data_IF_580958759571
#
_entry.id   IF_580958759571
#
_cell.length_a   1.000
_cell.length_b   1.000
_cell.length_c   1.000
_cell.angle_alpha   90.00
_cell.angle_beta   90.00
_cell.angle_gamma   90.00
#
_symmetry.space_group_name_H-M   'P 1'
#
loop_
_entity.id
_entity.type
_entity.pdbx_description
1 polymer ?
#
# COMPACT_ATOMS: atom_id res chain seq x y z
N UNK A 1 -0.16 1.58 12.12
CA UNK A 1 -1.63 1.10 11.41
C UNK A 1 -2.91 1.86 12.40
N UNK A 2 -3.95 2.32 11.44
CA UNK A 2 -5.64 2.42 12.79
C UNK A 2 -5.46 0.91 12.84
N UNK A 3 -6.86 0.84 13.82
CA UNK A 3 -7.08 -0.71 13.68
C UNK A 3 -8.64 -0.40 12.97
N UNK A 4 -9.38 0.66 12.64
CA UNK A 4 -10.30 0.88 11.23
C UNK A 4 -9.77 0.12 10.15
N UNK A 5 -8.12 0.13 10.12
CA UNK A 5 -7.88 -0.38 9.10
C UNK A 5 -7.72 -1.27 8.84
N UNK A 6 -7.26 -2.04 10.04
CA UNK A 6 -6.77 -3.60 10.21
C UNK A 6 -8.69 -4.45 10.19
N UNK A 7 -9.56 -4.00 10.69
CA UNK A 7 -11.00 -4.27 10.57
C UNK A 7 -11.25 -4.48 9.49
N UNK A 8 -11.12 -3.59 8.40
CA UNK A 8 -11.67 -3.77 7.05
C UNK A 8 -11.03 -4.43 6.23
N UNK A 9 -9.77 -5.14 6.60
CA UNK A 9 -8.99 -6.04 5.98
C UNK A 9 -9.46 -7.36 5.81
N UNK A 10 -9.44 -7.30 7.28
CA UNK A 10 -9.83 -9.12 8.00
C UNK A 10 -11.62 -9.51 7.79
N UNK A 11 -12.27 -8.34 7.67
CA UNK A 11 -13.70 -8.43 7.69
C UNK A 11 -13.69 -8.93 6.26
N UNK A 12 -13.00 -8.29 5.12
CA UNK A 12 -12.95 -8.37 4.02
C UNK A 12 -12.75 -10.27 3.71
N UNK A 13 -11.22 -10.62 3.97
CA UNK A 13 -11.14 -11.75 4.23
C UNK A 13 -12.18 -12.73 5.03
N UNK A 14 -12.52 -12.79 5.88
CA UNK A 14 -13.76 -13.40 6.80
C UNK A 14 -15.04 -13.91 5.03
N UNK A 15 -15.29 -12.04 4.68
CA UNK A 15 -16.61 -12.40 3.45
C UNK A 15 -16.15 -13.17 2.55
N UNK A 16 -14.59 -13.20 2.05
CA UNK A 16 -13.92 -13.95 1.00
C UNK A 16 -14.42 -15.47 1.15
N UNK A 17 -14.31 -15.73 2.75
CA UNK A 17 -13.86 -17.37 2.90
C UNK A 17 -15.27 -18.11 2.85
N UNK A 18 -16.38 -16.92 2.75
CA UNK A 18 -17.81 -17.37 2.28
C UNK A 18 -18.18 -17.17 1.44
N UNK A 19 -17.54 -16.92 0.13
CA UNK A 19 -18.16 -16.71 -0.89
C UNK A 19 -18.82 -14.94 -1.14
N UNK A 20 -18.96 -14.15 -0.05
CA UNK A 20 -19.58 -13.27 -0.14
C UNK A 20 -18.48 -11.66 -0.85
N UNK A 21 -18.02 -12.19 -2.06
CA UNK A 21 -17.22 -11.21 -3.11
C UNK A 21 -17.71 -10.36 -3.02
N UNK A 22 -18.89 -9.56 -3.15
CA UNK A 22 -19.97 -8.29 -3.46
C UNK A 22 -19.77 -7.28 -2.30
N UNK A 23 -19.55 -8.25 -0.74
CA UNK A 23 -19.71 -7.31 0.45
C UNK A 23 -18.25 -7.15 0.69
N UNK A 24 -17.63 -8.00 0.50
CA UNK A 24 -16.09 -7.63 0.75
C UNK A 24 -15.46 -6.61 0.08
N UNK A 25 -16.09 -6.77 -1.88
CA UNK A 25 -15.33 -5.47 -2.20
C UNK A 25 -16.55 -3.99 -1.47
N UNK A 26 -17.88 -3.83 -1.33
CA UNK A 26 -18.33 -2.74 -0.84
C UNK A 26 -17.97 -2.59 0.39
N UNK A 27 -17.28 -3.40 1.28
CA UNK A 27 -16.40 -2.99 2.52
C UNK A 27 -15.21 -2.09 2.35
N UNK A 28 -14.18 -2.66 1.82
CA UNK A 28 -13.15 -2.16 0.78
C UNK A 28 -13.27 -0.93 0.33
N UNK A 29 -14.29 -0.39 -0.54
CA UNK A 29 -14.54 0.67 -1.19
C UNK A 29 -14.88 1.70 -0.35
N UNK A 30 -15.65 1.53 0.43
CA UNK A 30 -16.37 2.21 1.88
C UNK A 30 -14.63 2.52 1.89
N UNK A 31 -14.12 1.92 2.55
CA UNK A 31 -12.91 2.27 3.24
C UNK A 31 -12.00 3.12 2.72
N UNK A 32 -12.02 2.91 1.73
CA UNK A 32 -11.01 3.30 0.53
C UNK A 32 -11.48 4.85 0.40
N UNK A 33 -12.49 4.84 0.16
CA UNK A 33 -13.00 6.39 -0.10
C UNK A 33 -13.21 7.33 1.24
N UNK A 34 -13.61 6.78 2.38
CA UNK A 34 -13.23 7.44 3.31
C UNK A 34 -11.52 7.93 3.41
N UNK A 35 -10.66 7.38 3.60
CA UNK A 35 -9.60 7.00 4.03
C UNK A 35 -8.53 6.93 2.79
N UNK A 36 -8.65 7.59 1.06
CA UNK A 36 -7.73 7.00 0.27
C UNK A 36 -6.29 6.88 0.23
N UNK A 37 -5.81 7.87 0.78
CA UNK A 37 -4.54 7.95 1.42
C UNK A 37 -3.67 7.15 2.20
N UNK A 38 -4.34 6.52 3.19
CA UNK A 38 -4.16 6.13 4.81
C UNK A 38 -3.05 4.89 4.41
N UNK A 39 -3.29 3.61 3.48
CA UNK A 39 -2.46 2.07 3.18
C UNK A 39 -3.24 1.95 2.24
N UNK A 40 -1.96 1.11 1.58
CA UNK A 40 -1.84 0.90 0.17
C UNK A 40 -2.98 -0.71 0.38
N UNK A 41 -2.75 -1.53 1.57
CA UNK A 41 -3.24 -2.55 1.46
C UNK A 41 -4.97 -2.76 1.12
N UNK A 42 -5.80 -1.90 1.25
CA UNK A 42 -7.51 -2.05 1.10
C UNK A 42 -7.09 -2.39 -0.62
N UNK A 43 -6.02 -1.33 -1.27
CA UNK A 43 -6.49 -1.27 -2.75
C UNK A 43 -6.26 -2.09 -3.18
N UNK A 44 -4.94 -3.45 -2.72
CA UNK A 44 -4.37 -4.31 -3.22
C UNK A 44 -5.58 -5.51 -2.99
N UNK A 45 -6.09 -5.49 -1.97
CA UNK A 45 -7.08 -6.44 -1.65
C UNK A 45 -8.24 -6.37 -2.34
N UNK A 46 -8.66 -4.92 -2.45
CA UNK A 46 -10.01 -4.69 -3.50
C UNK A 46 -9.54 -5.20 -5.12
N UNK A 47 -8.44 -5.06 -5.70
CA UNK A 47 -8.43 -5.34 -6.94
C UNK A 47 -8.20 -6.97 -6.68
N UNK A 48 -7.54 -7.71 -5.82
CA UNK A 48 -8.04 -9.28 -5.91
C UNK A 48 -9.25 -9.44 -5.54
N UNK A 49 -10.16 -9.03 -4.77
CA UNK A 49 -11.61 -9.72 -5.08
C UNK A 49 -12.28 -9.06 -6.20
N UNK A 50 -12.02 -7.78 -7.20
CA UNK A 50 -12.60 -7.88 -8.32
C UNK A 50 -12.13 -8.63 -8.96
N UNK A 51 -10.88 -8.91 -9.26
CA UNK A 51 -10.66 -10.00 -10.13
C UNK A 51 -11.35 -11.41 -10.00
N UNK A 52 -11.16 -11.60 -8.44
CA UNK A 52 -11.53 -13.21 -8.28
C UNK A 52 -12.93 -13.06 -8.92
N UNK A 53 -13.60 -11.93 -8.70
CA UNK A 53 -15.44 -11.61 -9.29
C UNK A 53 -15.53 -11.82 -10.45
N UNK A 54 -14.09 -11.34 -11.69
CA UNK A 54 -14.92 -11.13 -12.83
C UNK A 54 -15.42 -9.70 -13.23
N UNK A 55 -15.09 -8.61 -12.70
CA UNK A 55 -15.31 -7.45 -12.53
C UNK A 55 -14.31 -6.41 -12.87
N UNK A 56 -13.99 -6.65 -14.30
CA UNK A 56 -13.19 -5.65 -14.94
C UNK A 56 -13.19 -4.37 -14.66
N UNK A 57 -14.14 -3.69 -15.17
CA UNK A 57 -14.79 -2.06 -14.74
C UNK A 57 -14.45 -1.88 -13.54
N UNK A 58 -14.70 -2.10 -12.41
CA UNK A 58 -14.83 -1.65 -11.07
C UNK A 58 -13.07 -2.22 -10.95
N UNK A 59 -12.43 -3.14 -11.52
CA UNK A 59 -10.93 -3.47 -11.13
C UNK A 59 -9.82 -2.19 -12.29
N UNK A 60 -10.28 -2.10 -12.95
CA UNK A 60 -9.27 -0.87 -14.12
C UNK A 60 -9.73 0.81 -13.97
N UNK A 61 -10.64 1.13 -12.90
CA UNK A 61 -11.58 2.15 -12.09
C UNK A 61 -10.51 2.64 -10.89
N UNK A 62 -10.24 1.24 -10.12
CA UNK A 62 -9.84 1.45 -9.03
C UNK A 62 -8.02 1.22 -9.02
N UNK A 63 -7.64 0.30 -10.47
CA UNK A 63 -6.32 0.52 -10.61
C UNK A 63 -5.82 1.87 -10.89
N UNK A 64 -6.83 2.11 -11.74
CA UNK A 64 -6.28 4.08 -12.16
C UNK A 64 -6.30 4.71 -10.90
N UNK A 65 -7.25 4.70 -9.60
CA UNK A 65 -6.91 5.71 -8.41
C UNK A 65 -5.98 5.29 -7.81
N UNK A 66 -5.58 4.05 -7.20
CA UNK A 66 -4.09 3.31 -7.06
C UNK A 66 -3.03 3.55 -7.58
N UNK A 67 -2.98 3.82 -8.56
CA UNK A 67 -1.68 4.65 -9.44
C UNK A 67 -1.20 5.87 -9.50
N UNK A 68 -3.08 6.69 -9.13
CA UNK A 68 -2.51 8.31 -8.36
C UNK A 68 -2.26 8.79 -7.80
N UNK A 69 -2.40 7.65 -6.26
CA UNK A 69 -2.27 8.05 -4.74
C UNK A 69 -0.99 6.91 -4.43
N UNK A 70 -0.62 6.03 -4.99
CA UNK A 70 0.62 5.52 -4.35
C UNK A 70 1.78 5.27 -5.65
N UNK A 71 2.66 4.77 -5.35
CA UNK A 71 4.03 4.69 -6.09
C UNK A 71 4.03 3.15 -6.77
N UNK A 72 2.83 2.75 -7.11
CA UNK A 72 2.82 1.20 -7.22
C UNK A 72 2.44 1.05 -9.09
N UNK A 73 3.38 -0.15 -9.90
CA UNK A 73 3.40 -0.73 -10.68
C UNK A 73 2.21 -0.17 -11.62
N UNK A 74 2.12 0.03 -13.07
CA UNK A 74 0.26 0.42 -13.44
C UNK A 74 0.05 -1.37 -13.83
N UNK A 75 -0.94 -1.06 -12.93
CA UNK A 75 -2.02 -2.55 -12.96
C UNK A 75 -3.05 -1.91 -13.79
N UNK A 76 -3.28 -3.40 -14.36
CA UNK A 76 -4.24 -3.60 -15.50
C UNK A 76 -4.90 -5.07 -14.97
N UNK A 77 -6.01 -5.28 -16.19
CA UNK A 77 -6.82 -6.35 -15.83
C UNK A 77 -6.06 -7.59 -16.69
N UNK A 78 -5.38 -7.20 -17.52
CA UNK A 78 -4.56 -8.73 -18.39
C UNK A 78 -3.18 -8.76 -17.62
N UNK A 79 -2.54 -7.41 -17.24
CA UNK A 79 -1.36 -7.79 -16.67
C UNK A 79 -1.07 -8.02 -15.22
N UNK A 80 -2.19 -8.08 -14.58
CA UNK A 80 -2.15 -8.61 -12.87
C UNK A 80 -1.71 -9.51 -12.21
N UNK A 81 -1.90 -11.05 -13.02
CA UNK A 81 -1.30 -11.71 -12.82
C UNK A 81 0.02 -11.99 -12.49
N UNK A 82 0.69 -11.28 -13.52
CA UNK A 82 2.45 -11.54 -14.00
C UNK A 82 2.77 -10.32 -13.47
N UNK A 83 2.37 -9.51 -12.85
CA UNK A 83 2.87 -8.97 -11.78
C UNK A 83 2.65 -9.04 -10.48
N UNK A 84 1.58 -10.35 -10.23
CA UNK A 84 1.86 -10.61 -8.88
C UNK A 84 2.31 -12.15 -8.94
N UNK A 85 3.22 -12.43 -9.98
CA UNK A 85 3.82 -13.77 -10.11
C UNK A 85 5.55 -13.06 -10.45
N UNK A 86 5.75 -11.87 -10.18
CA UNK A 86 6.71 -10.97 -10.49
C UNK A 86 7.83 -11.31 -9.46
N UNK A 87 9.22 -11.43 -9.54
CA UNK A 87 10.22 -11.85 -8.36
C UNK A 87 11.52 -11.16 -8.14
N UNK A 88 10.85 -9.31 -8.58
CA UNK A 88 11.90 -8.46 -7.87
C UNK A 88 11.85 -8.17 -6.85
N UNK A 89 12.40 -7.95 -5.78
CA UNK A 89 13.01 -7.70 -4.37
C UNK A 89 13.26 -6.08 -4.06
N UNK A 90 13.45 -5.55 -2.86
CA UNK A 90 14.24 -4.61 -2.55
C UNK A 90 15.86 -4.60 -2.96
N UNK A 91 16.10 -5.96 -2.32
CA UNK A 91 17.41 -6.34 -2.72
C UNK A 91 18.12 -6.20 -4.27
N UNK A 92 17.24 -5.70 -5.47
CA UNK A 92 17.43 -5.74 -6.36
C UNK A 92 17.94 -3.68 -6.41
N UNK A 93 17.20 -3.16 -5.86
CA UNK A 93 17.37 -1.24 -5.47
C UNK A 93 18.22 -1.28 -4.61
N UNK A 94 19.98 -1.33 -4.94
CA UNK A 94 20.79 -1.14 -4.68
C UNK A 94 20.64 0.39 -3.51
N UNK A 95 20.38 1.40 -3.89
CA UNK A 95 20.27 2.88 -3.28
C UNK A 95 19.32 2.93 -2.24
N UNK A 96 18.04 2.21 -2.25
CA UNK A 96 16.90 2.44 -1.28
C UNK A 96 17.36 0.91 -0.33
N UNK A 97 18.31 -0.06 -0.29
CA UNK A 97 18.98 -1.54 0.31
C UNK A 97 19.74 -0.44 1.33
N UNK A 98 20.64 0.16 0.62
CA UNK A 98 21.48 1.38 1.25
C UNK A 98 21.08 1.97 2.37
N UNK A 99 20.42 3.00 1.72
CA UNK A 99 19.56 4.00 2.66
C UNK A 99 18.66 3.27 3.62
N UNK A 100 18.13 2.19 3.54
CA UNK A 100 17.60 1.09 4.73
C UNK A 100 18.36 0.80 5.72
N UNK A 101 19.70 0.00 5.39
CA UNK A 101 21.04 -0.41 6.06
C UNK A 101 21.00 0.88 7.05
N UNK A 102 21.61 1.73 6.28
CA UNK A 102 22.32 3.19 6.93
C UNK A 102 21.43 3.83 7.86
N UNK A 103 20.03 3.73 7.80
CA UNK A 103 19.06 4.06 8.66
C UNK A 103 18.00 3.30 9.65
N UNK A 104 18.24 1.97 9.68
CA UNK A 104 17.40 1.09 10.03
C UNK A 104 17.32 0.99 11.70
N UNK A 105 15.92 0.81 11.87
CA UNK A 105 15.83 0.96 13.73
C UNK A 105 15.94 2.44 13.84
N UNK A 106 15.55 3.37 13.03
CA UNK A 106 15.11 4.99 13.47
C UNK A 106 14.20 5.24 12.58
N UNK A 107 13.45 6.29 13.48
CA UNK A 107 11.98 6.83 12.89
C UNK A 107 12.48 7.52 11.24
N UNK A 108 13.77 7.99 11.41
CA UNK A 108 14.18 7.79 9.45
C UNK A 108 14.18 7.13 8.56
N UNK A 109 14.03 6.18 8.80
CA UNK A 109 13.89 4.84 7.98
C UNK A 109 12.68 4.75 8.16
N UNK A 110 11.49 4.50 8.76
CA UNK A 110 9.93 4.64 8.59
C UNK A 110 9.36 5.57 8.31
N UNK A 111 10.07 7.06 7.88
CA UNK A 111 9.41 7.75 6.86
C UNK A 111 9.74 7.60 5.69
N UNK A 112 11.33 7.08 5.41
CA UNK A 112 11.54 6.50 4.63
C UNK A 112 10.99 5.87 3.55
N UNK A 113 10.31 4.35 4.43
CA UNK A 113 9.84 3.58 3.97
C UNK A 113 8.17 4.22 3.28
N UNK A 114 7.51 4.79 4.35
CA UNK A 114 6.20 5.40 4.14
C UNK A 114 6.36 6.81 3.12
N UNK A 115 7.49 7.12 2.55
CA UNK A 115 8.03 8.14 1.35
C UNK A 115 7.47 7.24 0.21
N UNK A 116 8.37 5.68 0.27
CA UNK A 116 8.38 4.86 -1.07
C UNK A 116 7.48 4.71 -1.55
N UNK A 117 6.33 4.46 -0.52
CA UNK A 117 4.77 4.14 -1.09
C UNK A 117 4.11 5.37 -1.61
N UNK A 118 4.62 6.53 -1.43
CA UNK A 118 3.79 7.90 -1.61
C UNK A 118 4.48 8.52 -2.88
N UNK A 119 5.59 8.42 -2.40
CA UNK A 119 6.33 9.15 -3.86
C UNK A 119 6.37 8.94 -5.33
N UNK A 120 5.02 8.96 -6.07
CA UNK A 120 4.21 8.48 -7.32
C UNK A 120 4.74 9.84 -7.84
N UNK A 121 5.57 10.36 -8.10
CA UNK A 121 6.10 11.66 -8.85
C UNK A 121 4.92 12.03 -10.25
N UNK A 122 3.78 12.34 -9.77
CA UNK A 122 2.74 12.53 -10.78
C UNK A 122 2.78 11.25 -11.84
N UNK A 123 3.05 10.11 -11.75
CA UNK A 123 2.86 8.87 -12.68
C UNK A 123 4.09 9.31 -13.69
N UNK A 124 4.67 9.74 -13.22
CA UNK A 124 6.26 10.09 -14.26
C UNK A 124 7.30 8.96 -14.46
N UNK A 125 7.24 8.14 -13.12
CA UNK A 125 7.79 6.91 -12.50
C UNK A 125 7.73 5.74 -12.54
N UNK A 126 8.12 4.88 -13.19
CA UNK A 126 7.61 3.06 -13.13
C UNK A 126 7.73 2.73 -11.65
N UNK A 127 6.71 2.70 -10.86
CA UNK A 127 6.39 2.28 -9.67
C UNK A 127 6.51 1.13 -8.64
N UNK A 128 6.98 1.00 -7.69
CA UNK A 128 7.17 -0.80 -7.10
C UNK A 128 6.08 -1.48 -7.99
N UNK A 129 6.80 -3.25 -7.96
CA UNK A 129 6.03 -4.02 -8.29
C UNK A 129 5.37 -4.57 -6.71
N UNK A 130 4.67 -5.62 -6.98
CA UNK A 130 3.93 -6.04 -5.76
C UNK A 130 4.62 -6.51 -4.73
N UNK A 131 5.72 -7.01 -5.12
CA UNK A 131 6.78 -8.10 -4.05
C UNK A 131 7.60 -7.22 -3.57
N UNK A 132 7.41 -5.41 -3.80
CA UNK A 132 9.02 -4.66 -3.62
C UNK A 132 7.64 -3.83 -2.08
N UNK A 133 6.28 -3.83 -2.85
CA UNK A 133 4.87 -3.12 -2.05
C UNK A 133 5.11 -3.72 -0.60
N UNK A 134 5.32 -5.54 -0.58
CA UNK A 134 5.04 -6.55 -0.20
C UNK A 134 6.21 -6.55 1.35
N UNK A 135 7.06 -6.45 0.91
CA UNK A 135 8.70 -6.33 1.12
C UNK A 135 8.56 -4.94 2.15
N UNK A 136 8.49 -3.53 1.60
CA UNK A 136 8.19 -2.75 2.55
C UNK A 136 7.48 -2.52 3.92
N UNK A 137 6.24 -2.87 3.50
CA UNK A 137 4.88 -3.19 4.13
C UNK A 137 5.53 -4.35 5.33
N UNK A 138 6.16 -5.16 4.79
CA UNK A 138 6.84 -5.62 6.10
C UNK A 138 7.94 -5.31 7.19
N UNK A 139 9.03 -4.70 6.37
CA UNK A 139 9.61 -3.78 6.92
C UNK A 139 8.95 -2.67 8.22
N UNK A 140 7.98 -1.61 7.29
CA UNK A 140 7.27 -1.24 7.97
C UNK A 140 6.85 -1.33 9.41
N UNK A 141 6.09 -2.50 9.15
CA UNK A 141 5.70 -3.40 10.36
C UNK A 141 6.68 -3.69 11.51
N UNK A 142 7.34 -4.51 11.06
CA UNK A 142 8.98 -4.50 12.45
C UNK A 142 9.26 -3.64 12.75
N UNK A 143 9.42 -2.14 11.47
CA UNK A 143 9.81 -0.99 12.65
C UNK A 143 8.98 -0.12 13.55
N UNK A 144 7.76 -0.28 13.06
CA UNK A 144 6.39 0.11 14.15
C UNK A 144 6.33 -0.74 15.15
N UNK A 145 6.50 -2.47 15.21
CA UNK A 145 6.83 -3.48 16.70
C UNK A 145 7.79 -2.67 17.25
N UNK A 146 9.34 -2.62 16.60
CA UNK A 146 10.54 -2.21 17.47
C UNK A 146 10.12 -0.69 17.83
N UNK A 147 9.78 0.31 17.45
CA UNK A 147 9.79 1.91 17.56
C UNK A 147 8.58 2.18 18.17
N UNK A 148 7.47 2.00 17.94
CA UNK A 148 6.12 2.20 18.11
C UNK A 148 5.96 3.19 16.85
N UNK A 149 4.40 3.58 16.81
CA UNK A 149 3.99 4.23 15.63
C UNK A 149 4.38 5.62 15.71
N UNK A 150 4.81 5.94 14.23
CA UNK A 150 5.39 6.77 13.37
C UNK A 150 5.01 8.27 14.40
N UNK A 151 5.97 8.96 14.46
CA UNK A 151 5.41 10.17 15.48
C UNK A 151 4.92 11.08 14.28
N UNK A 152 3.56 11.86 14.51
CA UNK A 152 2.98 12.84 13.76
C UNK A 152 4.09 14.11 13.87
N UNK A 153 4.39 14.43 12.12
CA UNK A 153 5.16 15.57 11.94
C UNK A 153 4.41 16.85 12.32
N UNK A 154 4.57 16.98 13.67
CA UNK A 154 4.19 18.36 14.43
C UNK A 154 4.75 19.55 13.24
N UNK A 155 3.47 19.64 12.61
CA UNK A 155 3.64 20.83 11.61
C UNK A 155 4.17 22.20 12.67
N UNK A 156 5.53 22.81 12.14
CA UNK A 156 6.36 23.69 12.58
C UNK A 156 5.24 24.39 13.52
N UNK A 157 6.13 24.59 14.44
CA UNK A 157 5.99 25.61 15.68
C UNK A 157 6.88 26.88 14.95
N UNK A 158 5.45 27.43 14.52
CA UNK A 158 6.71 28.89 13.52
C UNK A 158 6.52 29.82 15.56
N UNK A 159 7.62 30.70 15.32
CA UNK A 159 8.04 30.94 16.62
C UNK A 159 7.31 32.60 16.12
N UNK A 160 6.15 33.04 17.22
CA UNK A 160 5.71 33.87 17.51
C UNK A 160 6.70 35.08 17.67
N UNK A 161 6.89 36.00 16.66
CA UNK A 161 7.84 37.12 16.76
C UNK A 161 6.59 38.18 17.64
#
# INVERSE_FOLDING_TARGET
>A
VTEEHKSAIELADIMMSFGRVQGAAETLAEFIRGNPREAVTPWLKLLEVYRAAGLRAEFDAIAGELNKTFNVNAVNWDNYQLLRAARTSLEDLPHITETLQKSWRTTACQRYLQQLLRDNRDGTRVGFPFTVIDEILTLSAILEEELGPLPRTNGGRQPRR
#
